data_IF_941747752708
#
_entry.id   IF_941747752708
#
_cell.length_a   1.000
_cell.length_b   1.000
_cell.length_c   1.000
_cell.angle_alpha   90.00
_cell.angle_beta   90.00
_cell.angle_gamma   90.00
#
_symmetry.space_group_name_H-M   'P 1'
#
loop_
_entity.id
_entity.type
_entity.pdbx_description
1 polymer ?
#
# COMPACT_ATOMS: atom_id res chain seq x y z
N UNK A 1 11.22 15.37 -18.27
CA UNK A 1 9.90 14.07 -17.64
C UNK A 1 10.27 13.65 -16.06
N UNK A 2 9.00 14.03 -15.67
CA UNK A 2 8.57 14.11 -14.54
C UNK A 2 8.96 12.30 -13.64
N UNK A 3 10.10 11.93 -12.64
CA UNK A 3 9.32 10.43 -12.33
C UNK A 3 7.88 10.27 -12.11
N UNK A 4 7.29 9.02 -12.22
CA UNK A 4 6.05 8.74 -12.25
C UNK A 4 6.40 7.56 -10.91
N UNK A 5 5.80 7.97 -9.59
CA UNK A 5 5.05 6.94 -8.68
C UNK A 5 4.01 6.30 -8.80
N UNK A 6 3.86 5.01 -9.17
CA UNK A 6 2.80 4.01 -8.42
C UNK A 6 2.14 3.92 -7.03
N UNK A 7 1.25 4.66 -6.78
CA UNK A 7 1.24 4.57 -4.97
C UNK A 7 -0.70 3.99 -5.17
N UNK A 8 -0.08 2.62 -4.26
CA UNK A 8 -1.37 2.33 -3.44
C UNK A 8 -2.12 2.44 -2.50
N UNK A 9 -3.75 2.47 -2.49
CA UNK A 9 -4.11 2.57 -1.81
C UNK A 9 -4.00 4.50 -1.18
N UNK A 10 -4.15 5.04 -2.23
CA UNK A 10 -4.05 6.38 -2.76
C UNK A 10 -5.42 7.45 -1.39
N UNK A 11 -6.41 6.69 -1.34
CA UNK A 11 -7.88 6.65 -0.39
C UNK A 11 -7.74 6.50 0.93
N UNK A 12 -6.83 6.29 1.56
CA UNK A 12 -6.47 5.92 3.26
C UNK A 12 -5.33 7.11 3.34
N UNK A 13 -5.49 7.19 4.83
CA UNK A 13 -4.96 8.25 5.74
C UNK A 13 -3.48 8.31 4.97
N UNK A 14 -2.94 7.77 5.08
CA UNK A 14 -1.06 7.37 5.04
C UNK A 14 -1.06 8.04 3.40
N UNK A 15 -2.10 6.84 2.68
CA UNK A 15 -1.62 7.26 0.95
C UNK A 15 -2.23 8.63 0.57
N UNK A 16 -2.86 8.84 1.51
CA UNK A 16 -3.54 10.66 1.13
C UNK A 16 -2.13 11.41 1.14
N UNK A 17 -1.66 11.51 2.49
CA UNK A 17 -0.05 12.29 2.77
C UNK A 17 0.99 11.81 2.08
N UNK A 18 0.93 11.28 1.47
CA UNK A 18 1.96 10.42 0.81
C UNK A 18 1.26 11.27 -0.91
N UNK A 19 0.87 10.95 -1.02
CA UNK A 19 0.15 12.01 -2.51
C UNK A 19 0.40 13.28 -2.51
N UNK A 20 0.01 14.20 -1.28
CA UNK A 20 0.30 14.92 -1.13
C UNK A 20 1.81 15.46 -1.28
N UNK A 21 2.93 14.66 -0.35
CA UNK A 21 3.91 15.36 -0.52
C UNK A 21 4.80 14.70 -2.19
N UNK A 22 4.23 13.72 -2.56
CA UNK A 22 4.59 13.10 -3.56
C UNK A 22 4.57 14.56 -4.81
N UNK A 23 3.38 15.03 -4.74
CA UNK A 23 2.59 16.18 -6.06
C UNK A 23 3.55 17.59 -5.77
N UNK A 24 3.91 17.84 -4.08
CA UNK A 24 4.46 19.02 -3.70
C UNK A 24 5.77 19.07 -4.24
N UNK A 25 6.81 17.56 -4.10
CA UNK A 25 7.81 17.22 -4.47
C UNK A 25 8.10 17.33 -5.94
N UNK A 26 7.19 17.26 -6.91
CA UNK A 26 7.07 17.74 -8.05
C UNK A 26 7.54 16.26 -8.75
N UNK A 27 6.55 15.09 -7.90
CA UNK A 27 6.55 13.84 -8.68
C UNK A 27 5.35 13.15 -9.74
N UNK A 28 5.05 13.27 -10.23
CA UNK A 28 3.93 12.45 -11.27
C UNK A 28 3.33 11.28 -10.31
N UNK A 29 1.60 11.38 -9.87
CA UNK A 29 1.23 10.24 -9.11
C UNK A 29 0.33 9.18 -10.08
N UNK A 30 0.76 8.34 -9.92
CA UNK A 30 -0.53 7.10 -10.07
C UNK A 30 -1.42 6.37 -9.21
N UNK A 31 -2.04 6.81 -8.61
CA UNK A 31 -2.96 6.75 -7.22
C UNK A 31 -3.88 5.14 -7.84
N UNK A 32 -4.14 4.46 -6.82
CA UNK A 32 -5.25 2.76 -6.78
C UNK A 32 -5.70 3.52 -6.39
N UNK A 33 -7.13 3.18 -6.41
CA UNK A 33 -8.22 3.45 -5.86
C UNK A 33 -9.11 2.14 -6.15
N UNK A 34 -10.40 2.25 -5.03
CA UNK A 34 -11.28 0.93 -5.29
C UNK A 34 -12.54 1.23 -6.23
N UNK A 35 -12.53 2.66 -6.52
CA UNK A 35 -13.69 2.68 -6.95
C UNK A 35 -13.76 4.05 -7.72
N UNK A 36 -14.71 4.71 -8.52
CA UNK A 36 -14.14 6.06 -9.21
C UNK A 36 -14.62 7.12 -7.86
N UNK A 37 -16.19 6.57 -7.05
CA UNK A 37 -16.49 7.43 -5.94
C UNK A 37 -14.99 7.96 -5.34
N UNK A 38 -14.24 6.52 -5.06
CA UNK A 38 -13.07 6.98 -4.25
C UNK A 38 -11.65 7.96 -4.61
N UNK A 39 -11.85 7.96 -5.85
CA UNK A 39 -11.11 8.49 -6.71
C UNK A 39 -11.48 10.21 -6.75
N UNK A 40 -12.97 10.32 -7.11
CA UNK A 40 -13.71 11.69 -6.55
C UNK A 40 -13.08 12.36 -5.17
N UNK A 41 -13.28 11.57 -4.22
CA UNK A 41 -13.51 11.83 -2.68
C UNK A 41 -11.05 12.49 -2.60
N UNK A 42 -10.61 11.57 -2.95
CA UNK A 42 -9.17 11.60 -2.95
C UNK A 42 -8.76 13.16 -3.72
N UNK A 43 -9.59 13.02 -5.19
CA UNK A 43 -9.26 15.04 -5.55
C UNK A 43 -10.06 15.77 -4.76
N UNK A 44 -11.07 15.85 -4.11
CA UNK A 44 -12.06 16.81 -3.47
C UNK A 44 -10.97 16.94 -1.84
N UNK A 45 -10.54 16.01 -1.00
CA UNK A 45 -9.65 15.60 -0.11
C UNK A 45 -7.88 16.65 -0.36
N UNK A 46 -7.28 16.07 -1.69
CA UNK A 46 -6.46 17.41 -2.21
C UNK A 46 -6.87 18.63 -2.26
N UNK A 47 -7.25 18.56 -3.20
CA UNK A 47 -7.85 19.87 -3.40
C UNK A 47 -7.95 20.86 -2.26
N UNK A 48 -8.86 20.57 -1.21
CA UNK A 48 -9.26 21.14 -0.20
C UNK A 48 -7.80 21.36 1.24
N UNK A 49 -7.01 20.71 0.76
CA UNK A 49 -5.14 21.02 0.99
C UNK A 49 -4.82 21.60 0.49
N UNK A 50 -5.08 22.14 -0.92
CA UNK A 50 -4.34 23.16 -1.95
C UNK A 50 -3.13 22.68 -2.48
N UNK A 51 -3.62 21.36 -2.63
CA UNK A 51 -2.13 20.85 -3.86
C UNK A 51 -3.10 20.42 -5.15
N UNK A 52 -1.78 20.70 -5.67
CA UNK A 52 -1.83 20.79 -7.06
C UNK A 52 -2.04 18.94 -7.73
N UNK A 53 -3.12 18.79 -8.11
CA UNK A 53 -3.45 17.39 -8.90
C UNK A 53 -3.61 17.03 -10.40
N UNK A 54 -2.82 18.45 -11.13
CA UNK A 54 -2.76 18.30 -12.36
C UNK A 54 -1.37 16.95 -12.93
N UNK A 55 -1.07 16.44 -12.27
CA UNK A 55 0.34 15.71 -12.39
C UNK A 55 -0.46 13.87 -11.41
N UNK A 56 -1.70 14.00 -10.90
CA UNK A 56 -2.60 13.15 -10.55
C UNK A 56 -3.21 12.20 -11.60
N UNK A 57 -2.86 10.92 -11.64
CA UNK A 57 -3.92 10.23 -12.49
C UNK A 57 -4.10 9.07 -11.08
N UNK A 58 -5.73 8.15 -11.77
CA UNK A 58 -6.15 7.83 -10.49
C UNK A 58 -6.40 6.54 -11.42
N UNK A 59 -5.85 5.26 -10.87
CA UNK A 59 -6.79 3.96 -11.65
C UNK A 59 -7.64 3.15 -10.69
N UNK A 60 -8.57 2.16 -11.41
CA UNK A 60 -9.60 1.51 -10.22
C UNK A 60 -8.79 0.15 -10.28
N UNK A 61 -8.42 -0.07 -8.84
CA UNK A 61 -7.99 -1.43 -8.89
C UNK A 61 -7.96 -2.12 -7.26
N UNK A 62 -8.42 -3.20 -7.54
CA UNK A 62 -8.65 -4.25 -6.15
C UNK A 62 -7.43 -4.95 -5.80
N UNK A 63 -7.29 -5.06 -4.20
CA UNK A 63 -5.92 -5.92 -4.02
C UNK A 63 -6.01 -7.26 -4.39
N UNK A 64 -7.37 -7.71 -4.40
CA UNK A 64 -7.64 -9.23 -3.99
C UNK A 64 -8.14 -9.39 -6.22
N UNK A 65 -7.54 -8.80 -6.96
CA UNK A 65 -7.87 -8.75 -8.14
C UNK A 65 -6.28 -9.08 -9.11
N UNK A 66 -6.10 -10.23 -9.44
CA UNK A 66 -5.32 -10.00 -10.59
C UNK A 66 -5.01 -9.31 -11.58
N UNK A 67 -5.81 -8.96 -11.70
CA UNK A 67 -5.86 -7.85 -13.00
C UNK A 67 -5.37 -6.78 -13.44
N UNK A 68 -4.76 -6.08 -13.72
CA UNK A 68 -4.55 -4.74 -14.08
C UNK A 68 -3.19 -4.14 -13.46
N UNK A 69 -2.82 -4.47 -12.68
CA UNK A 69 -1.41 -4.49 -12.08
C UNK A 69 -0.27 -4.00 -12.87
N UNK A 70 0.24 -4.65 -14.13
CA UNK A 70 0.75 -4.67 -14.84
C UNK A 70 0.54 -3.48 -15.71
N UNK A 71 -0.54 -2.91 -16.26
CA UNK A 71 -0.85 -1.43 -17.08
C UNK A 71 -0.83 -0.63 -15.99
N UNK A 72 -1.28 -0.26 -14.57
CA UNK A 72 -1.42 0.63 -13.39
C UNK A 72 0.12 0.88 -13.30
N UNK A 73 1.48 -0.09 -13.19
CA UNK A 73 2.89 -0.20 -13.41
C UNK A 73 3.49 0.09 -14.36
N UNK A 74 2.61 0.11 -15.56
CA UNK A 74 3.47 0.66 -16.92
C UNK A 74 3.89 2.15 -16.29
N UNK A 75 5.17 2.36 -17.48
CA UNK A 75 5.79 3.73 -16.89
C UNK A 75 6.00 4.40 -15.98
N UNK A 76 6.08 3.30 -14.97
CA UNK A 76 6.16 4.03 -13.63
C UNK A 76 7.64 4.09 -12.80
N UNK A 77 8.47 4.34 -12.60
CA UNK A 77 9.45 4.50 -11.87
C UNK A 77 9.86 4.03 -10.80
N UNK A 78 9.27 4.03 -9.90
CA UNK A 78 8.77 3.99 -8.46
C UNK A 78 7.56 3.09 -7.79
N UNK A 79 7.31 2.69 -7.15
CA UNK A 79 6.31 1.95 -6.35
C UNK A 79 6.17 1.97 -5.22
N UNK A 80 5.47 2.88 -4.39
CA UNK A 80 4.78 3.13 -2.99
C UNK A 80 3.75 2.23 -2.98
N UNK A 81 3.63 1.08 -1.90
CA UNK A 81 2.83 -0.11 -1.90
C UNK A 81 2.14 0.12 -0.43
N UNK A 82 1.26 1.09 -0.38
CA UNK A 82 0.96 1.40 1.01
C UNK A 82 -0.47 0.82 1.15
N UNK A 83 -1.34 0.19 0.18
CA UNK A 83 -2.17 -0.64 0.31
C UNK A 83 -2.63 -1.50 1.10
N UNK A 84 -3.39 -1.99 2.33
CA UNK A 84 -3.47 -3.53 2.93
C UNK A 84 -4.70 -3.70 3.12
N UNK A 85 -5.04 -4.77 3.61
CA UNK A 85 -6.27 -4.52 4.20
C UNK A 85 -5.81 -4.73 5.86
N UNK A 86 -7.07 -4.07 6.32
CA UNK A 86 -7.02 -3.65 7.28
C UNK A 86 -8.22 -3.48 7.77
N UNK A 87 -8.66 -4.74 9.08
CA UNK A 87 -10.02 -5.36 9.83
C UNK A 87 -9.40 -4.71 11.50
N UNK A 88 -10.56 -3.77 12.21
CA UNK A 88 -10.40 -3.71 13.52
C UNK A 88 -10.81 -5.26 14.36
N UNK A 89 -11.34 -5.98 13.52
CA UNK A 89 -11.56 -7.01 14.68
C UNK A 89 -11.22 -8.44 13.76
N UNK A 90 -10.77 -9.14 14.70
CA UNK A 90 -10.62 -10.36 14.16
C UNK A 90 -11.65 -11.06 13.51
N UNK A 91 -11.20 -11.54 11.68
CA UNK A 91 -12.29 -12.31 11.21
C UNK A 91 -12.38 -13.76 11.69
N UNK A 92 -13.85 -14.20 11.30
CA UNK A 92 -14.26 -15.81 11.76
C UNK A 92 -13.36 -16.21 10.98
N UNK A 93 -12.42 -16.05 9.40
CA UNK A 93 -12.08 -16.88 8.79
C UNK A 93 -10.94 -16.15 8.48
N UNK A 94 -9.59 -15.91 9.23
CA UNK A 94 -8.24 -15.16 8.90
C UNK A 94 -7.71 -15.27 7.69
N UNK A 95 -8.10 -16.09 6.84
CA UNK A 95 -7.78 -15.93 5.27
C UNK A 95 -8.37 -15.07 3.99
N UNK A 96 -9.73 -13.87 5.18
CA UNK A 96 -10.23 -12.69 4.74
C UNK A 96 -9.09 -11.88 4.50
N UNK A 97 -8.09 -11.41 5.45
CA UNK A 97 -7.17 -10.81 5.93
C UNK A 97 -5.73 -11.35 5.37
N UNK A 98 -5.26 -12.60 5.60
CA UNK A 98 -3.90 -12.56 5.36
C UNK A 98 -4.13 -12.89 3.87
N UNK A 99 -4.97 -13.85 2.95
CA UNK A 99 -4.46 -13.46 1.41
C UNK A 99 -4.75 -12.28 0.60
N UNK A 100 -5.94 -11.58 0.92
CA UNK A 100 -5.09 -10.20 0.35
C UNK A 100 -4.18 -9.50 0.74
N UNK A 101 -3.68 -9.53 2.30
CA UNK A 101 -2.26 -8.71 2.47
C UNK A 101 -1.10 -9.37 1.53
N UNK A 102 -0.85 -10.82 1.54
CA UNK A 102 0.15 -11.61 1.15
C UNK A 102 -0.07 -11.48 -0.90
N UNK A 103 -1.24 -11.92 -1.48
CA UNK A 103 -1.26 -11.67 -3.04
C UNK A 103 -1.06 -10.18 -3.39
N UNK A 104 -2.20 -9.61 -2.93
CA UNK A 104 -1.88 -8.49 -3.01
C UNK A 104 -0.51 -7.99 -3.05
N UNK A 105 0.30 -7.51 -2.21
CA UNK A 105 1.49 -6.89 -1.96
C UNK A 105 2.49 -8.22 -3.40
N UNK A 106 2.69 -9.45 -2.92
CA UNK A 106 3.06 -9.82 -4.46
C UNK A 106 2.98 -9.79 -5.65
N UNK A 107 1.72 -9.66 -5.91
CA UNK A 107 1.00 -8.62 -7.40
C UNK A 107 1.78 -7.35 -7.81
N UNK A 108 1.45 -6.40 -6.41
CA UNK A 108 2.60 -5.13 -6.54
C UNK A 108 4.21 -5.82 -7.00
N UNK A 109 4.50 -6.30 -6.18
CA UNK A 109 6.40 -6.79 -6.32
C UNK A 109 6.29 -7.08 -8.01
N UNK A 110 5.25 -7.92 -8.41
CA UNK A 110 5.82 -8.74 -9.63
C UNK A 110 5.15 -7.58 -10.62
N UNK A 111 4.45 -6.79 -10.40
CA UNK A 111 4.39 -6.07 -11.59
C UNK A 111 5.40 -4.87 -11.50
N UNK A 112 6.04 -4.51 -10.33
CA UNK A 112 7.10 -3.33 -10.16
C UNK A 112 8.44 -3.36 -10.71
N UNK A 113 8.47 -5.23 -10.36
CA UNK A 113 9.70 -5.74 -10.81
C UNK A 113 9.77 -5.88 -12.84
N UNK A 114 8.25 -6.65 -13.24
CA UNK A 114 7.90 -6.67 -14.50
C UNK A 114 8.23 -5.17 -15.37
N UNK A 115 8.12 -4.18 -14.80
CA UNK A 115 8.03 -2.93 -15.75
C UNK A 115 9.84 -2.25 -15.36
N UNK A 116 10.39 -3.18 -14.63
CA UNK A 116 11.92 -2.55 -14.08
C UNK A 116 12.06 -1.04 -13.18
N UNK A 117 11.20 -1.37 -12.63
CA UNK A 117 10.71 0.08 -11.25
C UNK A 117 11.90 0.38 -10.61
N UNK A 118 12.60 1.52 -10.06
CA UNK A 118 14.05 1.59 -9.62
C UNK A 118 13.64 1.67 -7.95
N UNK A 119 12.86 1.36 -7.96
CA UNK A 119 12.58 1.10 -5.87
C UNK A 119 11.28 0.95 -5.67
N UNK A 120 10.69 0.13 -4.74
CA UNK A 120 9.74 -0.26 -4.05
C UNK A 120 9.88 0.23 -2.59
N UNK A 121 8.78 0.44 -2.31
CA UNK A 121 8.63 1.03 -0.47
C UNK A 121 7.80 0.41 -0.34
N UNK A 122 7.75 -0.12 0.54
CA UNK A 122 6.33 -1.13 0.66
C UNK A 122 6.10 -0.85 2.80
N UNK A 123 4.49 -0.16 2.57
CA UNK A 123 4.35 0.08 4.27
C UNK A 123 4.07 -1.35 4.70
N UNK A 124 4.79 -1.81 6.01
CA UNK A 124 5.22 -2.61 6.67
C UNK A 124 4.40 -2.41 8.29
N UNK A 125 4.30 -2.88 9.23
CA UNK A 125 4.06 -2.66 10.45
C UNK A 125 5.35 -2.92 11.81
N UNK A 126 4.88 -2.59 12.42
CA UNK A 126 5.96 -2.69 13.95
C UNK A 126 5.77 -4.19 14.22
N UNK A 127 4.42 -4.51 14.26
CA UNK A 127 4.20 -5.59 14.55
C UNK A 127 4.88 -7.16 13.86
N UNK A 128 5.68 -6.87 12.46
CA UNK A 128 6.09 -7.62 12.06
C UNK A 128 7.10 -8.15 12.85
N UNK A 129 7.53 -7.18 13.56
CA UNK A 129 9.12 -7.30 14.35
C UNK A 129 8.50 -8.07 16.26
N UNK A 130 7.80 -7.17 16.57
CA UNK A 130 7.34 -7.28 18.40
C UNK A 130 6.32 -7.85 18.31
N UNK A 131 5.96 -8.75 17.13
CA UNK A 131 4.18 -8.85 17.51
C UNK A 131 3.92 -10.47 18.69
N UNK A 132 5.22 -11.21 18.55
CA UNK A 132 5.20 -12.00 19.78
C UNK A 132 6.10 -11.79 21.02
N UNK A 133 6.66 -11.11 20.76
CA UNK A 133 7.21 -10.26 22.14
C UNK A 133 6.64 -9.01 22.75
N UNK A 134 6.91 -9.25 23.87
CA UNK A 134 6.00 -8.28 24.64
C UNK A 134 6.95 -6.35 24.94
N UNK A 135 7.79 -6.80 25.14
CA UNK A 135 9.23 -5.56 25.61
C UNK A 135 10.34 -6.32 25.05
N UNK A 136 11.04 -5.47 25.30
CA UNK A 136 12.59 -5.15 24.47
C UNK A 136 13.31 -4.28 23.34
N UNK A 137 14.67 -4.32 23.18
CA UNK A 137 14.77 -3.01 22.00
C UNK A 137 14.47 -3.94 20.47
N UNK A 138 13.77 -3.32 19.06
CA UNK A 138 13.70 -4.51 18.05
C UNK A 138 14.92 -4.01 16.95
N UNK A 139 15.32 -4.39 16.32
CA UNK A 139 15.55 -4.22 14.87
C UNK A 139 15.51 -4.53 14.09
N UNK A 140 15.81 -4.75 12.64
CA UNK A 140 15.35 -5.25 10.80
C UNK A 140 15.76 -6.68 11.19
N UNK A 141 16.12 -7.35 12.40
CA UNK A 141 16.68 -8.74 12.10
C UNK A 141 15.62 -9.57 13.03
N UNK A 142 14.73 -8.52 13.66
CA UNK A 142 13.98 -9.39 14.55
C UNK A 142 12.87 -9.40 13.48
N UNK A 143 11.86 -11.11 14.17
CA UNK A 143 10.74 -11.35 12.95
C UNK A 143 10.03 -11.28 14.42
N UNK A 144 8.30 -11.17 14.04
CA UNK A 144 7.58 -11.92 14.90
C UNK A 144 7.20 -13.65 14.49
N UNK A 145 7.04 -14.12 15.12
CA UNK A 145 6.92 -16.09 15.50
C UNK A 145 5.29 -15.66 14.96
N UNK A 146 5.21 -16.28 13.70
CA UNK A 146 3.36 -16.17 13.81
C UNK A 146 2.76 -17.10 14.09
N UNK A 147 3.84 -18.69 14.91
CA UNK A 147 3.54 -19.81 15.41
C UNK A 147 3.04 -19.52 16.69
N UNK A 148 3.48 -18.27 17.80
CA UNK A 148 3.66 -18.57 18.76
C UNK A 148 2.20 -17.90 18.85
N UNK A 149 1.78 -18.58 20.82
CA UNK A 149 0.53 -18.37 20.76
C UNK A 149 -0.70 -16.99 21.47
N UNK A 150 -1.57 -17.03 20.36
CA UNK A 150 -2.42 -15.51 20.63
C UNK A 150 -1.87 -14.39 19.74
N UNK A 151 -1.30 -14.83 18.26
CA UNK A 151 -0.94 -13.81 17.34
C UNK A 151 -2.48 -13.54 16.64
N UNK A 152 -2.84 -12.13 16.25
CA UNK A 152 -3.48 -11.58 15.88
C UNK A 152 -3.72 -11.83 14.36
N UNK A 153 -4.75 -12.44 13.39
CA UNK A 153 -4.80 -12.42 11.86
C UNK A 153 -4.26 -10.91 11.40
N UNK A 154 -4.16 -10.04 12.11
CA UNK A 154 -3.55 -8.85 11.45
C UNK A 154 -1.66 -8.68 11.74
N UNK A 155 -1.71 -9.27 12.95
CA UNK A 155 -0.38 -9.31 12.82
C UNK A 155 0.44 -10.60 12.14
N UNK A 156 -0.37 -11.91 11.63
CA UNK A 156 0.20 -12.59 10.88
C UNK A 156 0.24 -12.05 9.52
N UNK A 157 -0.84 -10.97 9.16
CA UNK A 157 -0.74 -10.73 7.84
C UNK A 157 0.23 -9.51 7.52
N UNK A 158 1.10 -8.99 8.67
CA UNK A 158 2.33 -8.45 8.42
C UNK A 158 3.29 -8.78 8.27
N UNK A 159 3.74 -10.05 8.88
CA UNK A 159 4.44 -10.82 9.22
C UNK A 159 5.22 -11.78 7.91
#
# INVERSE_FOLDING_TARGET
MSNTVLLTGISGYIGLHCAKELLETGYAVRGTVRSQAKGQEVRETLAQASVDTSQLTLVELDLTSDRGWNDAAAGCNFVMHVASPFIAANPKDPQEVISPAVDGTLQVLRAAKKVGAKRIVLTSSIMSMMGSMKTGTFTTNDWTDVDAPDISTYTKSKT
#
